data_IF_473246386106
#
_entry.id   IF_473246386106
#
_cell.length_a   1.000
_cell.length_b   1.000
_cell.length_c   1.000
_cell.angle_alpha   90.00
_cell.angle_beta   90.00
_cell.angle_gamma   90.00
#
_symmetry.space_group_name_H-M   'P 1'
#
loop_
_entity.id
_entity.type
_entity.pdbx_description
1 polymer ?
#
# COMPACT_ATOMS: atom_id res chain seq x y z
N UNK A 1 5.83 -9.03 14.50
CA UNK A 1 5.85 -8.65 12.74
C UNK A 1 4.67 -9.11 12.06
N UNK A 2 4.22 -7.74 11.04
CA UNK A 2 3.29 -8.50 10.05
C UNK A 2 4.18 -8.05 8.66
N UNK A 3 4.41 -9.51 8.04
CA UNK A 3 4.77 -8.98 6.94
C UNK A 3 3.97 -9.38 5.05
N UNK A 4 4.27 -8.53 4.39
CA UNK A 4 4.08 -8.69 2.58
C UNK A 4 3.87 -9.43 2.26
N UNK A 5 3.92 -10.33 1.49
CA UNK A 5 4.03 -11.71 0.83
C UNK A 5 3.22 -11.62 -0.27
N UNK A 6 3.96 -12.14 -1.54
CA UNK A 6 3.61 -12.30 -2.45
C UNK A 6 2.99 -13.32 -2.93
N UNK A 7 2.07 -13.84 -3.54
CA UNK A 7 1.31 -15.22 -3.72
C UNK A 7 1.23 -15.07 -5.17
N UNK A 8 1.85 -15.74 -5.95
CA UNK A 8 1.82 -15.23 -7.55
C UNK A 8 0.63 -15.96 -8.07
N UNK A 9 0.05 -17.53 -7.16
CA UNK A 9 -0.74 -18.46 -7.57
C UNK A 9 -2.37 -17.57 -7.19
N UNK A 10 -1.84 -16.89 -6.10
CA UNK A 10 -3.34 -16.55 -5.96
C UNK A 10 -3.83 -15.58 -5.85
N UNK A 11 -2.46 -14.51 -6.23
CA UNK A 11 -2.45 -12.82 -6.79
C UNK A 11 -2.74 -13.05 -8.55
N UNK A 12 -2.40 -14.18 -9.27
CA UNK A 12 -2.26 -14.32 -10.33
C UNK A 12 -1.18 -13.09 -10.89
N UNK A 13 -0.18 -13.16 -10.59
CA UNK A 13 0.82 -12.18 -10.61
C UNK A 13 2.09 -13.05 -11.45
N UNK A 14 2.68 -12.19 -12.08
CA UNK A 14 3.88 -13.17 -12.85
C UNK A 14 4.81 -13.81 -11.60
N UNK A 15 5.39 -14.22 -11.74
CA UNK A 15 6.37 -14.96 -10.80
C UNK A 15 7.42 -13.97 -10.55
N UNK A 16 7.82 -13.71 -11.63
CA UNK A 16 9.27 -13.47 -11.55
C UNK A 16 9.15 -11.49 -11.25
N UNK A 17 7.87 -10.81 -11.07
CA UNK A 17 7.63 -10.06 -10.73
C UNK A 17 7.86 -9.76 -9.30
N UNK A 18 7.44 -10.79 -8.70
CA UNK A 18 7.31 -10.78 -6.84
C UNK A 18 7.83 -9.20 -6.25
N UNK A 19 9.22 -9.02 -6.30
CA UNK A 19 10.38 -8.52 -6.16
C UNK A 19 9.44 -6.51 -6.37
N UNK A 20 8.87 -6.61 -7.81
CA UNK A 20 8.23 -5.37 -8.11
C UNK A 20 7.04 -5.55 -7.54
N UNK A 21 6.30 -6.05 -7.18
CA UNK A 21 4.96 -6.07 -6.63
C UNK A 21 5.07 -5.88 -5.34
N UNK A 22 6.22 -6.50 -4.26
CA UNK A 22 6.48 -5.66 -2.93
C UNK A 22 6.61 -4.38 -2.70
N UNK A 23 7.78 -4.20 -3.61
CA UNK A 23 7.77 -2.18 -4.07
C UNK A 23 7.40 -1.77 -4.12
N UNK A 24 6.20 -1.80 -5.11
CA UNK A 24 4.73 -1.01 -5.43
C UNK A 24 4.06 -1.10 -4.16
N UNK A 25 3.98 -2.39 -3.84
CA UNK A 25 3.11 -2.44 -2.78
C UNK A 25 3.56 -1.07 -1.45
N UNK A 26 4.40 -0.83 -1.01
CA UNK A 26 5.09 0.35 -0.66
C UNK A 26 4.96 1.86 -0.75
N UNK A 27 5.67 1.78 -2.09
CA UNK A 27 5.68 3.13 -3.21
C UNK A 27 4.37 3.74 -3.54
N UNK A 28 3.24 2.63 -3.47
CA UNK A 28 1.97 3.37 -3.22
C UNK A 28 1.43 3.85 -2.21
N UNK A 29 1.91 3.66 -1.06
CA UNK A 29 1.67 3.58 0.31
C UNK A 29 0.03 2.66 0.74
N UNK A 30 0.23 1.48 -0.29
CA UNK A 30 -0.90 0.54 0.38
C UNK A 30 -0.76 -0.17 1.53
N UNK A 31 1.16 -0.32 1.49
CA UNK A 31 1.56 -1.44 2.58
C UNK A 31 2.59 -0.47 2.99
N UNK A 32 2.92 0.77 4.02
CA UNK A 32 3.28 0.92 4.75
C UNK A 32 4.13 0.28 5.46
N UNK A 33 5.60 1.41 5.61
CA UNK A 33 6.46 0.31 6.54
C UNK A 33 6.49 1.66 8.02
N UNK A 34 6.55 0.95 8.97
CA UNK A 34 6.28 1.55 10.29
C UNK A 34 6.85 0.47 11.73
N UNK A 35 7.24 1.02 12.50
CA UNK A 35 7.38 -0.13 13.87
C UNK A 35 6.63 1.10 15.25
N UNK A 36 6.31 -0.12 16.49
CA UNK A 36 5.27 0.68 17.38
C UNK A 36 6.14 -0.06 17.86
N UNK A 37 7.39 1.13 19.10
CA UNK A 37 7.79 0.76 19.97
C UNK A 37 7.43 1.15 21.57
N UNK A 38 6.73 0.90 22.82
CA UNK A 38 6.99 1.32 23.81
C UNK A 38 5.34 2.57 23.28
N UNK A 39 4.80 2.39 22.49
CA UNK A 39 3.22 3.45 22.42
C UNK A 39 3.95 3.92 21.24
N UNK A 40 5.17 4.21 20.85
CA UNK A 40 5.47 4.87 20.20
C UNK A 40 5.67 4.83 18.54
N UNK A 41 5.12 5.16 17.63
CA UNK A 41 4.87 5.16 16.24
C UNK A 41 6.05 5.87 15.22
N UNK A 42 6.80 4.94 14.29
CA UNK A 42 7.19 5.48 13.49
C UNK A 42 7.63 5.04 11.86
N UNK A 43 7.51 5.39 11.30
CA UNK A 43 7.53 5.46 9.96
C UNK A 43 9.30 5.12 9.26
N UNK A 44 9.08 3.80 8.60
CA UNK A 44 10.77 3.61 8.71
C UNK A 44 10.98 3.71 7.64
N UNK A 45 10.13 4.05 6.49
CA UNK A 45 10.32 4.12 4.89
C UNK A 45 8.84 5.08 4.77
N UNK A 46 9.85 6.04 3.96
CA UNK A 46 8.53 7.35 3.43
C UNK A 46 8.77 7.52 2.12
N UNK A 47 8.07 7.10 0.90
CA UNK A 47 8.35 7.38 -0.50
C UNK A 47 8.04 8.61 -0.71
N UNK A 48 9.29 9.43 -1.27
CA UNK A 48 9.71 10.51 -1.93
C UNK A 48 8.39 10.63 -3.21
N UNK A 49 7.96 10.55 -3.94
CA UNK A 49 6.68 10.59 -4.88
C UNK A 49 5.72 9.07 -4.87
N UNK A 50 5.03 9.28 -4.02
CA UNK A 50 4.20 8.06 -3.76
C UNK A 50 3.17 7.91 -5.07
N UNK A 51 3.40 6.42 -5.32
CA UNK A 51 2.78 5.83 -6.71
C UNK A 51 0.96 5.95 -6.62
N UNK A 52 0.46 6.03 -7.76
CA UNK A 52 -0.83 6.08 -7.88
C UNK A 52 -1.21 4.23 -7.46
N UNK A 53 -2.05 3.94 -6.70
CA UNK A 53 -2.35 2.78 -6.04
C UNK A 53 -2.75 1.95 -7.40
N UNK A 54 -3.06 2.01 -8.55
CA UNK A 54 -3.37 1.54 -9.96
C UNK A 54 -2.07 0.61 -10.51
N UNK A 55 -0.88 1.25 -9.83
CA UNK A 55 0.46 0.93 -10.34
C UNK A 55 0.75 -0.07 -9.47
N UNK A 56 0.28 -0.75 -8.43
CA UNK A 56 0.11 -1.83 -7.62
C UNK A 56 -1.10 -2.58 -8.44
N UNK A 57 -2.29 -2.21 -7.97
CA UNK A 57 -3.56 -3.50 -8.62
C UNK A 57 -3.31 -3.55 -10.45
N UNK A 58 -3.04 -3.33 -11.25
CA UNK A 58 -2.72 -3.94 -12.71
C UNK A 58 -1.38 -4.99 -12.88
N UNK A 59 -0.79 -5.42 -12.18
CA UNK A 59 0.07 -6.84 -11.91
C UNK A 59 -0.72 -7.88 -11.21
N UNK A 60 -1.89 -7.39 -10.44
CA UNK A 60 -2.15 -8.79 -10.05
C UNK A 60 -3.69 -9.15 -10.83
N UNK A 61 -3.91 -10.25 -11.40
CA UNK A 61 -5.02 -10.88 -11.61
C UNK A 61 -6.46 -10.81 -10.65
N UNK A 62 -6.29 -10.64 -9.80
CA UNK A 62 -7.38 -11.01 -8.91
C UNK A 62 -8.23 -9.16 -8.71
N UNK A 63 -6.91 -7.95 -8.80
CA UNK A 63 -7.66 -7.21 -9.20
C UNK A 63 -8.44 -6.80 -10.66
N UNK A 64 -8.26 -7.89 -12.18
CA UNK A 64 -8.91 -7.62 -13.08
C UNK A 64 -10.12 -7.03 -13.04
N UNK A 65 -10.91 -7.09 -12.65
CA UNK A 65 -11.97 -6.57 -12.38
C UNK A 65 -12.96 -5.26 -12.11
N UNK A 66 -11.97 -4.93 -11.38
CA UNK A 66 -11.73 -2.99 -11.12
C UNK A 66 -11.20 -1.87 -12.12
N UNK A 67 -10.71 -2.80 -13.40
CA UNK A 67 -10.41 -2.33 -14.54
C UNK A 67 -11.41 -2.69 -15.91
N UNK A 68 -12.83 -2.92 -15.39
CA UNK A 68 -13.51 -2.95 -16.31
C UNK A 68 -14.49 -1.91 -16.46
N UNK A 69 -14.83 -1.59 -17.91
CA UNK A 69 -15.80 0.09 -17.95
C UNK A 69 -17.21 0.30 -16.86
N UNK A 70 -16.95 1.23 -16.29
CA UNK A 70 -17.85 1.18 -15.31
C UNK A 70 -17.53 1.17 -13.94
N UNK A 71 -16.19 0.94 -13.56
CA UNK A 71 -15.43 0.88 -12.16
C UNK A 71 -14.45 1.41 -11.71
N UNK A 72 -14.05 2.68 -12.28
CA UNK A 72 -13.57 3.56 -12.13
C UNK A 72 -13.57 4.75 -10.92
N UNK A 73 -14.65 4.20 -10.83
CA UNK A 73 -15.15 4.99 -9.08
C UNK A 73 -14.20 4.21 -8.31
N UNK A 74 -14.63 3.30 -8.04
CA UNK A 74 -13.78 2.21 -7.28
C UNK A 74 -12.67 2.14 -7.13
N UNK A 75 -11.27 2.28 -8.50
CA UNK A 75 -10.13 3.05 -8.35
C UNK A 75 -9.71 3.72 -7.24
N UNK A 76 -11.03 4.99 -7.59
CA UNK A 76 -10.81 6.25 -6.61
C UNK A 76 -11.12 6.02 -5.72
N UNK A 77 -12.37 5.40 -4.64
CA UNK A 77 -12.19 5.06 -3.41
C UNK A 77 -11.09 4.32 -2.81
N UNK A 78 -10.34 3.12 -3.16
CA UNK A 78 -9.48 2.69 -2.83
C UNK A 78 -7.76 3.34 -3.06
N UNK A 79 -7.77 4.53 -3.74
CA UNK A 79 -7.13 6.01 -3.65
C UNK A 79 -6.99 6.40 -2.73
N UNK A 80 -8.17 6.82 -2.55
CA UNK A 80 -8.68 7.90 -1.61
C UNK A 80 -8.44 6.98 0.11
N UNK A 81 -8.90 5.81 0.24
CA UNK A 81 -8.65 5.00 1.22
C UNK A 81 -7.13 4.73 1.84
N UNK A 82 -6.36 4.60 1.12
CA UNK A 82 -4.65 3.99 0.92
C UNK A 82 -4.27 6.23 1.32
N UNK A 83 -4.75 7.02 1.12
CA UNK A 83 -4.32 8.16 1.30
C UNK A 83 -4.75 8.39 2.91
N UNK A 84 -6.24 8.22 2.84
CA UNK A 84 -6.32 8.47 4.47
C UNK A 84 -5.84 7.57 5.64
N UNK A 85 -5.61 6.37 5.39
CA UNK A 85 -4.65 5.37 6.03
C UNK A 85 -3.27 5.89 5.99
N UNK A 86 -2.51 6.80 5.18
CA UNK A 86 -1.28 7.34 5.29
C UNK A 86 -1.44 8.54 5.88
N UNK A 87 -2.29 9.27 6.01
CA UNK A 87 -2.63 10.37 7.16
C UNK A 87 -2.52 9.82 8.50
N UNK A 88 -3.80 9.42 8.52
CA UNK A 88 -3.68 8.42 9.94
C UNK A 88 -2.31 8.16 11.16
N UNK A 89 -1.48 7.14 9.90
CA UNK A 89 -0.18 6.79 10.30
C UNK A 89 0.82 7.91 10.55
N UNK A 90 0.23 8.91 9.95
CA UNK A 90 1.65 10.38 10.25
C UNK A 90 0.88 10.86 11.04
N UNK A 91 0.13 11.27 11.40
CA UNK A 91 -1.24 12.00 12.82
C UNK A 91 -0.70 10.97 13.75
N UNK A 92 -0.18 9.64 13.65
CA UNK A 92 0.11 8.50 15.16
C UNK A 92 1.72 8.55 15.22
N UNK A 93 2.55 8.92 14.20
CA UNK A 93 4.04 9.41 14.45
C UNK A 93 4.54 10.65 15.01
N UNK A 94 3.96 11.76 14.50
CA UNK A 94 3.45 13.28 14.99
C UNK A 94 2.78 12.92 16.59
N UNK A 95 2.07 12.40 17.08
CA UNK A 95 1.43 12.43 18.22
C UNK A 95 2.90 11.45 19.29
N UNK A 96 2.92 10.69 18.67
CA UNK A 96 4.35 10.13 19.59
C UNK A 96 5.54 10.69 19.60
N UNK A 97 5.88 11.91 19.04
CA UNK A 97 6.74 12.91 19.67
C UNK A 97 6.25 13.54 20.44
N UNK A 98 5.08 14.23 20.43
CA UNK A 98 4.44 15.12 21.06
C UNK A 98 4.28 15.23 22.62
N UNK A 99 4.18 13.22 22.83
CA UNK A 99 4.17 12.38 24.43
C UNK A 99 5.38 11.81 24.72
#
# INVERSE_FOLDING_TARGET
INVFSVCPRGWRSKEEEGILVTKLAVETNYWPLFEVENGKWRITYRPKNPKPIEEFLKLQGRFKHLFKPGMEGKIKELQEEVNRRWEWLNKLEQLSREG
#
